data_IF_958593539196
#
_entry.id   IF_958593539196
#
_cell.length_a   1.000
_cell.length_b   1.000
_cell.length_c   1.000
_cell.angle_alpha   90.00
_cell.angle_beta   90.00
_cell.angle_gamma   90.00
#
_symmetry.space_group_name_H-M   'P 1'
#
loop_
_entity.id
_entity.type
_entity.pdbx_description
1 polymer ?
#
# COMPACT_ATOMS: atom_id res chain seq x y z
N UNK A 1 -17.59 -12.53 -0.40
CA UNK A 1 -18.84 -13.34 -0.22
C UNK A 1 -18.69 -14.66 -0.88
N UNK A 2 -18.07 -15.01 -2.23
CA UNK A 2 -18.59 -16.24 -2.64
C UNK A 2 -17.24 -17.00 -1.89
N UNK A 3 -16.35 -16.87 -1.09
CA UNK A 3 -15.27 -17.34 -0.54
C UNK A 3 -15.90 -18.16 0.97
N UNK A 4 -16.65 -17.15 1.18
CA UNK A 4 -17.71 -17.58 2.45
C UNK A 4 -18.72 -18.52 2.55
N UNK A 5 -19.20 -18.62 0.96
CA UNK A 5 -20.74 -19.20 0.59
C UNK A 5 -21.64 -18.42 0.93
N UNK A 6 -21.33 -17.07 1.22
CA UNK A 6 -22.82 -16.39 1.41
C UNK A 6 -23.04 -15.34 0.40
N UNK A 7 -24.53 -15.74 0.24
CA UNK A 7 -25.21 -14.66 -1.09
C UNK A 7 -25.00 -13.58 -0.96
N UNK A 8 -24.59 -13.03 -2.41
CA UNK A 8 -24.49 -11.85 -2.66
C UNK A 8 -25.37 -10.83 -2.31
N UNK A 9 -24.77 -9.47 -1.05
CA UNK A 9 -26.14 -8.17 -0.93
C UNK A 9 -26.49 -7.89 -2.54
N UNK A 10 -25.27 -7.35 -3.64
CA UNK A 10 -25.97 -6.90 -4.21
C UNK A 10 -24.81 -7.52 -5.65
N UNK A 11 -25.33 -8.24 -6.69
CA UNK A 11 -24.52 -8.92 -7.78
C UNK A 11 -23.64 -8.13 -8.79
N UNK A 12 -24.91 -6.66 -9.06
CA UNK A 12 -24.25 -5.78 -9.71
C UNK A 12 -23.04 -5.60 -9.08
N UNK A 13 -23.03 -4.55 -7.77
CA UNK A 13 -21.69 -3.61 -6.95
C UNK A 13 -20.66 -5.12 -6.91
N UNK A 14 -21.06 -6.19 -6.68
CA UNK A 14 -19.56 -7.53 -6.48
C UNK A 14 -19.03 -7.47 -8.23
N UNK A 15 -19.49 -7.29 -9.41
CA UNK A 15 -19.26 -7.19 -10.22
C UNK A 15 -19.09 -6.04 -10.56
N UNK A 16 -19.02 -4.72 -10.30
CA UNK A 16 -18.63 -3.21 -10.70
C UNK A 16 -17.33 -2.97 -9.73
N UNK A 17 -17.60 -3.36 -8.97
CA UNK A 17 -16.37 -3.35 -7.69
C UNK A 17 -15.20 -4.39 -8.30
N UNK A 18 -15.48 -5.02 -8.85
CA UNK A 18 -14.44 -5.79 -8.76
C UNK A 18 -13.44 -5.10 -9.72
N UNK A 19 -13.16 -4.20 -10.49
CA UNK A 19 -12.65 -3.32 -11.44
C UNK A 19 -11.59 -2.65 -9.98
N UNK A 20 -10.73 -3.45 -10.43
CA UNK A 20 -8.90 -3.34 -10.04
C UNK A 20 -7.89 -2.10 -11.51
N UNK A 21 -6.52 -2.03 -10.78
CA UNK A 21 -6.09 -1.58 -11.46
C UNK A 21 -4.90 -2.44 -11.47
N UNK A 22 -4.88 -3.40 -12.79
CA UNK A 22 -4.32 -4.68 -13.44
C UNK A 22 -3.42 -5.28 -14.56
N UNK A 23 -2.55 -3.89 -14.52
CA UNK A 23 -1.65 -3.74 -15.88
C UNK A 23 -0.99 -5.17 -16.23
N UNK A 24 -1.18 -5.53 -17.44
CA UNK A 24 -0.03 -6.57 -17.83
C UNK A 24 1.70 -6.26 -17.82
N UNK A 25 2.41 -6.94 -17.25
CA UNK A 25 3.34 -6.66 -16.43
C UNK A 25 4.68 -6.56 -17.87
N UNK A 26 4.29 -7.76 -18.67
CA UNK A 26 4.91 -7.75 -19.74
C UNK A 26 4.73 -6.44 -21.09
N UNK A 27 3.48 -6.70 -20.90
CA UNK A 27 2.75 -5.64 -22.36
C UNK A 27 2.03 -4.38 -21.31
N UNK A 28 2.48 -3.51 -21.52
CA UNK A 28 1.80 -2.38 -21.14
C UNK A 28 0.98 -1.37 -21.87
N UNK A 29 0.63 -2.42 -23.13
CA UNK A 29 -0.44 -1.68 -24.00
C UNK A 29 -2.01 -2.98 -23.75
N UNK A 30 -1.55 -3.85 -22.44
CA UNK A 30 -2.70 -4.69 -21.82
C UNK A 30 -3.05 -4.24 -20.54
N UNK A 31 -4.29 -4.38 -19.96
CA UNK A 31 -4.83 -4.67 -18.81
C UNK A 31 -5.34 -5.62 -18.67
N UNK A 32 -5.27 -6.40 -17.46
CA UNK A 32 -6.20 -7.88 -17.32
C UNK A 32 -7.71 -7.54 -17.42
N UNK A 33 -8.76 -8.18 -18.14
CA UNK A 33 -10.00 -7.97 -17.64
C UNK A 33 -11.27 -7.77 -16.36
N UNK A 34 -11.81 -6.82 -16.47
CA UNK A 34 -12.38 -5.92 -15.47
C UNK A 34 -13.53 -5.43 -15.71
N UNK A 35 -14.39 -4.99 -15.01
CA UNK A 35 -15.63 -4.75 -15.68
C UNK A 35 -15.54 -3.09 -16.29
N UNK A 36 -16.38 -3.24 -17.24
CA UNK A 36 -15.88 -1.30 -18.20
C UNK A 36 -16.57 -0.49 -17.30
N UNK A 37 -16.13 0.40 -17.31
CA UNK A 37 -16.63 1.85 -16.21
C UNK A 37 -18.30 2.35 -16.70
N UNK A 38 -18.98 1.83 -15.62
CA UNK A 38 -19.89 2.26 -15.71
C UNK A 38 -20.48 3.89 -15.79
N UNK A 39 -21.60 4.10 -16.67
CA UNK A 39 -21.70 5.50 -17.39
C UNK A 39 -21.97 6.59 -16.16
N UNK A 40 -22.37 5.80 -14.81
CA UNK A 40 -22.51 6.70 -13.58
C UNK A 40 -22.09 5.40 -12.72
N UNK A 41 -21.64 6.09 -11.55
CA UNK A 41 -21.12 5.52 -10.29
C UNK A 41 -22.46 5.50 -9.38
N UNK A 42 -22.58 4.55 -8.45
CA UNK A 42 -23.75 4.27 -7.23
C UNK A 42 -23.10 6.02 -6.89
N UNK A 43 -24.54 6.29 -5.51
CA UNK A 43 -24.91 7.50 -4.71
C UNK A 43 -23.77 6.67 -3.83
N UNK A 44 -22.72 7.71 -3.26
CA UNK A 44 -22.36 7.46 -2.07
C UNK A 44 -22.94 6.50 -0.57
N UNK A 45 -23.74 6.89 -0.50
CA UNK A 45 -24.89 6.27 0.62
C UNK A 45 -25.15 5.32 0.39
N UNK A 46 -25.00 4.48 -1.10
CA UNK A 46 -25.37 3.25 -1.00
C UNK A 46 -24.42 2.28 -1.26
N UNK A 47 -22.94 3.03 -1.66
CA UNK A 47 -22.08 2.47 -1.50
C UNK A 47 -20.99 2.35 0.06
N UNK A 48 -21.54 3.40 0.92
CA UNK A 48 -21.40 3.05 2.10
C UNK A 48 -22.04 2.22 2.95
N UNK A 49 -23.38 2.03 2.68
CA UNK A 49 -24.52 1.11 2.73
C UNK A 49 -24.08 -0.44 3.11
N UNK A 50 -23.83 -0.82 1.10
CA UNK A 50 -23.10 -1.87 0.79
C UNK A 50 -21.70 -2.17 1.75
N UNK A 51 -21.34 -1.39 1.35
CA UNK A 51 -19.67 -1.76 2.79
C UNK A 51 -19.84 -2.05 4.26
N UNK A 52 -20.87 -1.41 4.53
CA UNK A 52 -20.91 -1.57 5.99
C UNK A 52 -21.91 -2.64 6.58
N UNK A 53 -22.57 -3.51 5.26
CA UNK A 53 -23.34 -4.68 5.38
C UNK A 53 -22.52 -5.99 4.77
N UNK A 54 -21.34 -5.86 4.75
CA UNK A 54 -20.38 -6.29 4.06
C UNK A 54 -19.55 -6.70 5.43
N UNK A 55 -18.78 -5.56 6.14
CA UNK A 55 -18.36 -5.01 7.46
C UNK A 55 -19.09 -6.18 8.37
N UNK A 56 -20.72 -5.61 8.06
CA UNK A 56 -21.26 -6.43 9.60
C UNK A 56 -21.37 -8.37 9.77
N UNK A 57 -21.19 -8.80 8.37
CA UNK A 57 -21.63 -9.53 7.80
C UNK A 57 -19.94 -10.84 8.41
N UNK A 58 -19.11 -10.14 8.39
CA UNK A 58 -17.89 -10.22 8.77
C UNK A 58 -17.37 -10.11 10.25
N UNK A 59 -18.32 -9.57 10.83
CA UNK A 59 -18.25 -9.48 12.78
C UNK A 59 -18.52 -11.31 13.31
N UNK A 60 -18.92 -11.64 12.49
CA UNK A 60 -19.27 -13.29 12.41
C UNK A 60 -17.81 -13.88 12.86
N UNK A 61 -18.12 -14.41 13.93
CA UNK A 61 -16.45 -15.12 14.44
C UNK A 61 -16.53 -16.12 13.08
N UNK A 62 -17.37 -17.17 13.19
CA UNK A 62 -17.05 -18.06 12.41
C UNK A 62 -16.44 -17.52 11.07
N UNK A 63 -17.57 -16.67 10.37
CA UNK A 63 -16.63 -16.53 9.12
C UNK A 63 -15.09 -16.28 9.02
N UNK A 64 -15.02 -15.09 10.27
CA UNK A 64 -13.71 -14.60 10.60
C UNK A 64 -12.52 -15.33 10.19
N UNK A 65 -12.65 -16.92 11.37
CA UNK A 65 -12.28 -17.89 11.60
C UNK A 65 -11.65 -18.23 10.47
N UNK A 66 -13.06 -18.57 9.13
CA UNK A 66 -12.86 -18.77 8.14
C UNK A 66 -11.76 -18.31 6.85
N UNK A 67 -12.20 -17.27 7.10
CA UNK A 67 -11.54 -16.30 6.33
C UNK A 67 -9.89 -16.26 6.65
N UNK A 68 -9.35 -16.15 8.12
CA UNK A 68 -8.47 -16.36 8.70
C UNK A 68 -7.88 -16.99 8.29
N UNK A 69 -8.20 -19.07 8.06
CA UNK A 69 -7.82 -19.74 7.82
C UNK A 69 -7.63 -19.90 6.55
N UNK A 70 -8.06 -19.05 5.70
CA UNK A 70 -7.40 -18.88 4.10
C UNK A 70 -6.29 -17.77 3.80
N UNK A 71 -5.79 -16.94 4.98
CA UNK A 71 -5.11 -16.14 4.54
C UNK A 71 -5.84 -14.98 4.44
N UNK A 72 -7.21 -14.82 3.87
CA UNK A 72 -7.98 -13.65 3.34
C UNK A 72 -8.09 -12.70 4.15
N UNK A 73 -8.45 -12.62 5.37
CA UNK A 73 -8.53 -11.38 6.04
C UNK A 73 -7.75 -10.45 6.63
N UNK A 74 -6.17 -11.06 7.03
CA UNK A 74 -5.14 -9.95 6.75
C UNK A 74 -4.85 -9.45 5.16
N UNK A 75 -5.24 -10.28 4.52
CA UNK A 75 -4.89 -9.63 2.94
C UNK A 75 -6.12 -8.67 2.77
N UNK A 76 -7.23 -8.90 3.10
CA UNK A 76 -8.70 -8.00 2.93
C UNK A 76 -8.11 -6.79 3.62
N UNK A 77 -7.46 -6.88 4.67
CA UNK A 77 -7.03 -5.37 5.43
C UNK A 77 -6.10 -4.83 4.88
N UNK A 78 -4.82 -5.47 4.36
CA UNK A 78 -3.64 -4.85 3.81
C UNK A 78 -4.12 -4.47 2.07
N UNK A 79 -4.66 -5.55 1.77
CA UNK A 79 -5.61 -4.33 0.32
C UNK A 79 -6.36 -3.38 0.49
N UNK A 80 -7.15 -2.95 1.72
CA UNK A 80 -7.89 -1.74 1.86
C UNK A 80 -6.59 -1.11 2.32
N UNK A 81 -5.38 -0.87 3.16
CA UNK A 81 -4.54 -0.15 3.36
C UNK A 81 -3.51 0.38 1.92
N UNK A 82 -3.29 -0.49 0.89
CA UNK A 82 -3.30 -0.35 0.00
C UNK A 82 -4.14 0.77 -0.83
N UNK A 83 -5.24 0.54 -0.94
CA UNK A 83 -6.62 1.60 -1.71
C UNK A 83 -6.44 2.89 -0.82
N UNK A 84 -6.36 2.77 0.28
CA UNK A 84 -6.17 3.78 1.03
C UNK A 84 -4.85 5.26 0.49
N UNK A 85 -3.67 4.57 0.34
CA UNK A 85 -2.44 5.02 -0.07
C UNK A 85 -2.79 5.58 -1.37
N UNK A 86 -3.47 4.42 -2.66
CA UNK A 86 -3.93 4.71 -3.87
C UNK A 86 -4.61 5.99 -3.79
N UNK A 87 -5.60 6.14 -2.45
CA UNK A 87 -6.85 6.97 -2.50
C UNK A 87 -5.96 8.55 -2.17
N UNK A 88 -5.09 8.12 -1.29
CA UNK A 88 -3.92 9.43 -0.99
C UNK A 88 -3.05 10.27 -2.17
N UNK A 89 -2.80 9.64 -3.25
CA UNK A 89 -2.11 9.77 -4.33
C UNK A 89 -3.11 10.22 -5.14
N UNK A 90 -4.46 10.04 -5.36
CA UNK A 90 -5.26 10.70 -6.38
C UNK A 90 -5.91 11.78 -5.62
N UNK A 91 -6.53 11.74 -4.50
CA UNK A 91 -6.31 13.48 -3.73
C UNK A 91 -5.29 14.17 -4.01
N UNK A 92 -4.08 13.97 -3.99
CA UNK A 92 -3.04 14.61 -3.89
C UNK A 92 -3.01 14.91 -5.52
N UNK A 93 -3.92 15.00 -6.75
CA UNK A 93 -2.95 14.87 -7.34
C UNK A 93 -4.44 16.33 -8.33
N UNK A 94 -5.70 16.43 -7.21
CA UNK A 94 -6.54 17.11 -7.32
C UNK A 94 -6.02 18.41 -7.45
N UNK A 95 -6.70 19.28 -8.43
CA UNK A 95 -6.61 21.13 -8.06
C UNK A 95 -6.91 21.48 -6.63
N UNK A 96 -6.29 22.15 -6.63
CA UNK A 96 -6.23 22.76 -5.04
C UNK A 96 -7.41 23.31 -4.61
N UNK A 97 -8.73 23.88 -5.58
CA UNK A 97 -9.87 24.15 -5.50
C UNK A 97 -10.67 23.31 -5.02
N UNK A 98 -10.12 22.09 -4.89
CA UNK A 98 -11.11 20.77 -4.64
C UNK A 98 -10.63 19.96 -3.07
N UNK A 99 -9.13 20.51 -2.74
CA UNK A 99 -8.48 20.32 -1.73
C UNK A 99 -9.35 21.39 -0.80
N UNK A 100 -10.02 20.49 0.74
CA UNK A 100 -10.52 20.99 1.32
C UNK A 100 -9.27 21.00 2.89
N UNK A 101 -8.58 21.91 3.43
CA UNK A 101 -7.35 22.12 4.15
C UNK A 101 -7.76 22.26 5.32
N UNK A 102 -8.31 21.06 5.84
CA UNK A 102 -8.53 21.72 8.08
C UNK A 102 -6.54 21.57 8.31
N UNK A 103 -6.91 22.95 9.11
CA UNK A 103 -5.96 22.86 9.56
C UNK A 103 -5.43 22.10 11.02
N UNK A 104 -5.46 20.98 10.43
CA UNK A 104 -4.92 20.25 11.67
C UNK A 104 -3.75 20.91 11.99
N UNK A 105 -4.21 21.30 13.69
CA UNK A 105 -2.82 21.62 13.92
C UNK A 105 -1.92 20.38 14.34
N UNK A 106 -0.98 20.50 13.35
CA UNK A 106 0.22 19.56 13.78
C UNK A 106 1.07 20.11 14.53
N UNK A 107 1.05 19.19 15.96
CA UNK A 107 2.00 19.03 17.27
C UNK A 107 3.80 19.21 16.67
N UNK A 108 3.93 20.06 16.35
CA UNK A 108 5.74 20.72 16.18
C UNK A 108 6.41 19.84 16.88
N UNK A 109 6.11 19.71 18.09
CA UNK A 109 7.00 18.89 19.42
C UNK A 109 6.93 17.74 18.84
N UNK A 110 6.23 16.60 18.10
CA UNK A 110 5.95 15.41 17.61
C UNK A 110 6.62 14.90 16.13
N UNK A 111 7.84 15.14 16.02
CA UNK A 111 8.62 15.21 14.95
C UNK A 111 7.83 14.27 14.17
N UNK A 112 6.70 13.52 13.54
CA UNK A 112 6.51 12.25 12.39
C UNK A 112 7.69 11.38 12.29
N UNK A 113 8.91 12.02 11.81
CA UNK A 113 10.24 11.51 11.66
C UNK A 113 10.93 11.76 12.93
N UNK A 114 11.27 10.98 14.08
CA UNK A 114 12.39 10.93 14.73
C UNK A 114 13.43 11.56 14.25
N UNK A 115 13.89 12.93 15.17
CA UNK A 115 14.42 14.09 14.05
C UNK A 115 16.00 13.63 13.74
N UNK A 116 16.03 12.87 11.89
CA UNK A 116 17.56 13.43 11.50
C UNK A 116 17.93 14.87 11.82
N UNK A 117 17.98 15.19 12.64
CA UNK A 117 18.67 16.26 13.35
C UNK A 117 19.56 16.41 14.60
N UNK A 118 20.55 15.74 13.67
CA UNK A 118 22.33 15.31 14.25
C UNK A 118 22.90 14.79 13.85
N UNK A 119 24.08 15.79 14.02
CA UNK A 119 25.13 15.97 12.98
C UNK A 119 25.73 14.65 12.57
N UNK A 120 25.42 13.40 13.65
CA UNK A 120 25.76 11.97 13.66
C UNK A 120 25.27 11.36 12.32
N UNK A 121 24.49 11.25 11.94
CA UNK A 121 24.03 10.17 10.90
C UNK A 121 24.62 10.56 9.57
N UNK A 122 25.18 9.40 9.08
CA UNK A 122 26.55 9.72 7.86
C UNK A 122 25.41 9.46 6.52
N UNK A 123 26.00 10.12 5.69
CA UNK A 123 24.66 10.63 4.45
C UNK A 123 24.84 9.04 3.77
N UNK A 124 25.71 8.24 3.60
CA UNK A 124 25.50 6.87 3.08
C UNK A 124 25.88 5.83 4.77
N UNK A 125 25.23 4.46 4.27
CA UNK A 125 25.54 3.73 5.19
C UNK A 125 25.97 2.48 4.61
N UNK A 126 27.82 2.05 4.49
CA UNK A 126 28.15 1.33 3.72
C UNK A 126 27.74 -0.31 4.04
N UNK A 127 27.44 -0.94 3.07
CA UNK A 127 27.09 -2.53 3.41
C UNK A 127 28.42 -3.18 2.89
N UNK A 128 28.71 -4.20 3.68
CA UNK A 128 30.38 -4.99 3.18
C UNK A 128 29.47 -5.83 2.24
N UNK A 129 30.74 -6.43 1.75
CA UNK A 129 30.16 -7.63 0.76
C UNK A 129 29.86 -8.79 1.41
N UNK A 130 28.77 -9.78 0.86
CA UNK A 130 28.63 -11.16 1.75
C UNK A 130 27.30 -11.72 0.97
N UNK A 131 26.84 -12.61 1.37
CA UNK A 131 26.05 -13.39 0.68
C UNK A 131 24.50 -12.99 1.39
N UNK A 132 23.58 -11.97 0.91
CA UNK A 132 22.34 -11.72 1.02
C UNK A 132 21.01 -12.64 1.14
N UNK A 133 20.04 -13.05 1.75
CA UNK A 133 19.00 -14.03 1.49
C UNK A 133 17.84 -12.80 1.82
N UNK A 134 17.75 -13.03 0.33
CA UNK A 134 15.98 -11.98 0.14
C UNK A 134 14.83 -12.76 0.08
N UNK A 135 13.87 -12.71 0.60
CA UNK A 135 12.64 -13.13 0.42
C UNK A 135 12.57 -13.83 1.97
N UNK A 136 10.85 -14.66 2.05
CA UNK A 136 10.78 -15.20 3.62
C UNK A 136 10.42 -16.42 3.33
N UNK A 137 11.08 -17.33 4.10
CA UNK A 137 10.44 -18.90 4.39
C UNK A 137 9.57 -19.07 4.53
N UNK A 138 8.15 -19.59 4.16
CA UNK A 138 6.78 -19.98 4.70
C UNK A 138 6.93 -21.39 5.60
N UNK A 139 7.52 -21.90 5.68
CA UNK A 139 7.57 -22.99 6.51
C UNK A 139 8.13 -22.77 7.89
N UNK A 140 9.33 -21.31 7.96
CA UNK A 140 9.52 -21.12 9.20
C UNK A 140 8.37 -19.92 9.69
N UNK A 141 7.98 -18.74 8.98
CA UNK A 141 7.19 -17.96 8.99
C UNK A 141 5.58 -18.22 9.08
N UNK A 142 5.14 -20.16 9.43
CA UNK A 142 3.69 -19.95 8.64
C UNK A 142 2.70 -19.30 10.00
N UNK A 143 3.32 -18.17 10.80
CA UNK A 143 1.98 -17.76 11.24
C UNK A 143 2.27 -16.38 11.34
N UNK A 144 3.15 -15.79 10.61
CA UNK A 144 2.83 -14.79 10.02
C UNK A 144 3.09 -14.39 7.93
N UNK A 145 1.28 -13.27 8.11
CA UNK A 145 1.39 -12.91 6.68
C UNK A 145 2.08 -12.37 6.17
N UNK A 146 1.49 -12.48 4.50
CA UNK A 146 2.61 -11.78 3.52
C UNK A 146 2.24 -11.93 2.27
N UNK A 147 2.36 -11.19 1.15
CA UNK A 147 2.02 -11.41 -0.14
C UNK A 147 2.95 -12.19 -0.66
N UNK A 148 2.27 -13.04 -1.77
CA UNK A 148 2.77 -14.42 -2.55
C UNK A 148 4.40 -13.51 -2.75
N UNK A 149 4.57 -12.98 -3.28
CA UNK A 149 6.14 -12.36 -3.93
C UNK A 149 7.05 -11.88 -3.34
N UNK A 150 6.58 -12.35 -1.59
CA UNK A 150 7.33 -11.76 -0.61
C UNK A 150 8.03 -12.99 0.18
N UNK A 151 7.46 -14.00 -0.24
CA UNK A 151 7.95 -15.74 -0.29
C UNK A 151 8.70 -16.52 -1.32
N UNK A 152 9.74 -17.41 -0.47
CA UNK A 152 11.08 -18.00 -1.50
C UNK A 152 11.89 -17.12 -0.55
N UNK A 153 12.92 -17.93 -1.18
CA UNK A 153 14.64 -18.08 -0.47
C UNK A 153 15.16 -17.79 -1.22
N UNK A 154 16.16 -16.23 -1.54
CA UNK A 154 16.97 -16.68 -2.45
C UNK A 154 18.25 -16.22 -2.10
N UNK A 155 19.25 -16.89 -2.46
CA UNK A 155 20.92 -16.45 -1.84
C UNK A 155 21.65 -16.31 -2.86
N UNK A 156 21.74 -14.64 -2.72
CA UNK A 156 22.57 -14.00 -4.05
C UNK A 156 23.86 -13.57 -3.20
N UNK A 157 25.80 -13.49 -3.40
CA UNK A 157 26.12 -12.96 -3.24
C UNK A 157 26.10 -11.45 -3.61
N UNK A 158 26.63 -10.25 -3.04
CA UNK A 158 26.12 -8.93 -2.86
C UNK A 158 27.51 -7.96 -2.94
N UNK A 159 28.48 -7.51 -3.84
CA UNK A 159 29.55 -6.86 -3.64
C UNK A 159 29.80 -5.49 -2.74
N UNK A 160 30.13 -5.13 -2.08
CA UNK A 160 29.71 -4.13 -0.94
C UNK A 160 29.41 -2.95 -2.00
N UNK A 161 28.56 -1.99 -1.23
CA UNK A 161 28.17 -0.75 -1.70
C UNK A 161 27.62 -0.38 -0.58
N UNK A 162 27.32 1.69 -1.19
CA UNK A 162 26.73 2.04 -0.33
C UNK A 162 25.18 2.92 -0.13
N UNK A 163 24.20 2.75 0.81
CA UNK A 163 22.94 2.71 0.23
C UNK A 163 22.95 4.72 1.60
N UNK A 164 22.50 5.47 0.08
CA UNK A 164 22.13 6.71 0.91
C UNK A 164 20.54 6.94 1.85
N UNK A 165 20.98 7.46 3.30
CA UNK A 165 19.89 7.63 4.20
C UNK A 165 18.18 8.67 2.92
N UNK A 166 17.30 8.48 3.88
CA UNK A 166 16.12 9.41 2.96
C UNK A 166 16.65 11.18 2.54
N UNK A 167 16.50 11.18 1.38
CA UNK A 167 17.23 12.71 1.16
C UNK A 167 16.07 13.92 2.06
N UNK A 168 16.33 15.00 2.93
CA UNK A 168 15.16 15.88 3.12
C UNK A 168 15.59 16.86 2.10
N UNK A 169 14.37 17.77 2.22
CA UNK A 169 14.23 19.10 1.13
C UNK A 169 14.93 19.74 1.53
N UNK A 170 15.37 20.25 2.53
CA UNK A 170 16.68 20.77 2.91
C UNK A 170 17.83 20.75 2.16
N UNK A 171 18.24 19.21 2.05
CA UNK A 171 19.88 18.81 1.58
C UNK A 171 19.40 18.72 -0.63
N UNK A 172 18.28 18.58 -0.51
CA UNK A 172 18.11 18.91 -2.32
C UNK A 172 17.93 20.52 -2.76
N UNK A 173 17.47 21.47 -1.97
CA UNK A 173 17.82 22.58 -2.16
C UNK A 173 18.99 23.34 -1.93
N UNK A 174 19.77 22.99 -0.96
CA UNK A 174 21.40 23.23 -0.70
C UNK A 174 22.27 23.22 -1.84
N UNK A 175 22.22 21.87 -2.18
CA UNK A 175 22.78 21.08 -3.61
C UNK A 175 22.62 21.99 -4.42
N UNK A 176 21.45 22.51 -4.90
CA UNK A 176 21.18 23.00 -6.29
C UNK A 176 21.54 24.14 -6.05
N UNK A 177 21.62 25.13 -5.21
CA UNK A 177 21.98 26.02 -5.20
C UNK A 177 23.57 26.37 -4.87
N UNK A 178 24.07 25.71 -4.06
CA UNK A 178 25.89 25.41 -4.51
C UNK A 178 26.48 25.00 -6.13
N UNK A 179 25.61 24.45 -6.71
CA UNK A 179 26.35 23.92 -8.09
C UNK A 179 25.86 25.07 -9.16
N UNK A 180 24.69 26.32 -8.37
CA UNK A 180 24.45 27.35 -9.55
C UNK A 180 25.51 28.43 -8.69
N UNK A 181 26.56 28.30 -8.08
CA UNK A 181 27.41 29.15 -7.42
C UNK A 181 28.91 29.13 -7.72
N UNK A 182 29.10 28.63 -8.13
CA UNK A 182 30.40 28.01 -10.07
C UNK A 182 29.95 28.14 -10.70
#
# INVERSE_FOLDING_TARGET
MKALNVESFNPDYDYMFQRGIDPDVDDPTKCHDHPEMPPQWPERSRVVEYRNRVRETLRDNDRMHQLDSMGMADMSIEHDLMHIETLLYMVLQLDKKFKRWSRVEVDAAKPLLHRISGEDFPDYVRIPEGTAKLGRNRETKKQQWGWDNEFGELEVQVNSFEVMLPMLIGTLCFKSWAAKAN
#
